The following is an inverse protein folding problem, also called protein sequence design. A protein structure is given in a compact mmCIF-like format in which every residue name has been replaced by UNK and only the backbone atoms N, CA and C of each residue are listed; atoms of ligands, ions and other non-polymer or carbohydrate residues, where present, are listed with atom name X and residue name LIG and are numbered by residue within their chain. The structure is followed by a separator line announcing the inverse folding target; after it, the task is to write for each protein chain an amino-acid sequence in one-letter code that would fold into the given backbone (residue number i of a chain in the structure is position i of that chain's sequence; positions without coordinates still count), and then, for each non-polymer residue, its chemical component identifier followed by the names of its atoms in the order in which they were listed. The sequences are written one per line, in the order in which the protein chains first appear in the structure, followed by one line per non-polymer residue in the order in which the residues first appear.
data_IF_084183199144
#
_entry.id   IF_084183199144
#
_cell.length_a   1.000
_cell.length_b   1.000
_cell.length_c   1.000
_cell.angle_alpha   90.00
_cell.angle_beta   90.00
_cell.angle_gamma   90.00
#
_symmetry.space_group_name_H-M   'P 1'
#
loop_
_entity.id
_entity.type
_entity.pdbx_description
1 polymer ?
#
# COMPACT_ATOMS: atom_id res chain seq x y z
N UNK A 1 -8.21 5.15 22.34
CA UNK A 1 -8.21 4.29 21.46
C UNK A 1 -7.27 4.33 20.21
N UNK A 2 -6.07 4.07 20.54
CA UNK A 2 -4.40 4.26 19.94
C UNK A 2 -5.04 3.82 18.41
N UNK A 3 -4.59 5.27 17.75
CA UNK A 3 -4.91 5.10 15.97
C UNK A 3 -3.88 4.58 15.28
N UNK A 4 -3.82 3.87 14.56
CA UNK A 4 -2.12 4.05 13.31
C UNK A 4 -2.64 4.77 12.26
N UNK A 5 -1.83 5.53 11.85
CA UNK A 5 -2.06 6.53 10.99
C UNK A 5 -1.01 6.43 10.11
N UNK A 6 -1.19 4.61 9.24
CA UNK A 6 -0.31 4.82 8.40
C UNK A 6 -1.48 4.98 6.85
N UNK A 7 -1.38 5.89 5.99
CA UNK A 7 -2.23 5.88 4.71
C UNK A 7 -2.46 4.34 3.75
N UNK A 8 -1.81 3.46 4.45
CA UNK A 8 -1.45 1.97 3.43
C UNK A 8 -2.27 1.01 4.69
N UNK A 9 -3.03 0.08 4.24
CA UNK A 9 -3.66 -1.28 4.74
C UNK A 9 -2.32 -2.09 5.15
N UNK A 10 -1.94 -2.14 6.53
CA UNK A 10 -0.69 -3.55 5.99
C UNK A 10 -1.10 -5.01 6.04
N UNK A 11 -0.34 -6.07 5.44
CA UNK A 11 -1.12 -7.14 5.09
C UNK A 11 -0.47 -7.93 6.54
N UNK A 12 -0.66 -8.86 7.25
CA UNK A 12 -0.04 -9.43 8.41
C UNK A 12 -0.55 -11.19 8.55
N UNK A 13 0.18 -11.78 9.74
CA UNK A 13 -0.88 -12.73 9.89
C UNK A 13 -1.64 -12.62 11.13
N UNK A 14 -3.04 -12.95 10.60
CA UNK A 14 -3.76 -12.99 11.56
C UNK A 14 -4.26 -14.10 12.55
N UNK A 15 -4.95 -14.06 13.53
CA UNK A 15 -5.16 -15.36 14.46
C UNK A 15 -5.32 -16.47 14.34
N UNK A 16 -5.74 -16.74 12.78
CA UNK A 16 -5.68 -18.13 12.45
C UNK A 16 -4.31 -18.74 12.28
N UNK A 17 -3.36 -18.21 11.27
CA UNK A 17 -2.18 -18.34 11.10
C UNK A 17 -2.32 -17.40 9.29
N UNK A 18 -3.46 -17.37 8.41
CA UNK A 18 -3.72 -16.61 7.37
C UNK A 18 -3.31 -15.15 7.53
N UNK A 19 -2.86 -15.14 6.26
CA UNK A 19 -2.21 -13.96 5.62
C UNK A 19 -3.78 -12.83 5.52
N UNK A 20 -3.59 -11.51 6.17
CA UNK A 20 -5.18 -10.86 5.95
C UNK A 20 -4.19 -9.35 6.24
N UNK A 21 -5.62 -8.19 5.72
CA UNK A 21 -5.50 -7.43 6.26
C UNK A 21 -5.59 -6.60 7.62
N UNK A 22 -5.40 -5.99 8.31
CA UNK A 22 -5.18 -5.44 9.69
C UNK A 22 -6.65 -4.63 9.66
N UNK A 23 -6.88 -5.01 11.05
CA UNK A 23 -8.67 -4.09 11.13
C UNK A 23 -8.61 -2.50 10.80
N UNK A 24 -9.72 -2.47 9.65
CA UNK A 24 -9.66 -0.93 9.67
C UNK A 24 -11.22 -0.41 9.03
N UNK A 25 -10.93 0.64 9.12
CA UNK A 25 -12.66 0.88 8.36
C UNK A 25 -12.64 1.93 7.15
N UNK A 26 -13.18 1.79 6.37
CA UNK A 26 -13.03 3.14 5.13
C UNK A 26 -13.89 4.28 5.10
N UNK A 27 -15.41 3.41 5.72
CA UNK A 27 -16.42 4.29 6.15
C UNK A 27 -16.60 4.96 6.71
N UNK A 28 -16.68 6.23 6.47
CA UNK A 28 -16.37 7.45 7.68
C UNK A 28 -18.22 7.65 8.35
N UNK A 29 -17.88 8.47 9.98
CA UNK A 29 -18.68 7.95 10.94
C UNK A 29 -19.88 6.66 10.82
N UNK A 30 -19.15 5.76 10.87
CA UNK A 30 -19.59 4.37 11.29
C UNK A 30 -20.49 4.14 12.02
N UNK A 31 -20.78 4.71 13.49
CA UNK A 31 -21.73 4.13 14.47
C UNK A 31 -23.26 5.10 14.05
N UNK A 32 -22.86 6.35 13.17
CA UNK A 32 -24.27 7.10 12.73
C UNK A 32 -23.76 7.52 11.33
N UNK A 33 -23.97 6.06 10.46
CA UNK A 33 -24.01 5.89 8.73
C UNK A 33 -24.78 6.93 8.49
N UNK A 34 -24.17 7.93 7.40
CA UNK A 34 -25.01 8.30 6.21
C UNK A 34 -24.21 8.55 4.97
N UNK A 35 -25.01 8.76 4.05
CA UNK A 35 -24.93 8.45 2.78
C UNK A 35 -23.51 9.77 2.12
N UNK A 36 -22.48 9.00 1.68
CA UNK A 36 -21.22 9.39 1.29
C UNK A 36 -20.40 8.94 0.50
N UNK A 37 -19.86 9.51 -0.23
CA UNK A 37 -18.44 8.48 -1.05
C UNK A 37 -16.91 8.70 -0.50
N UNK A 38 -16.73 7.06 -0.49
CA UNK A 38 -15.27 6.73 -0.29
C UNK A 38 -13.85 6.50 -0.75
N UNK A 39 -13.19 6.93 -0.90
CA UNK A 39 -12.02 6.10 -1.64
C UNK A 39 -11.47 4.79 -1.77
N UNK A 40 -11.52 4.17 -2.82
CA UNK A 40 -11.26 3.28 -3.13
C UNK A 40 -9.69 2.85 -4.20
N UNK A 41 -9.37 1.82 -3.84
CA UNK A 41 -7.83 1.40 -5.29
C UNK A 41 -8.95 0.61 -6.50
N UNK A 42 -8.35 1.07 -7.49
CA UNK A 42 -9.39 0.26 -8.42
C UNK A 42 -8.46 -1.16 -8.95
N UNK A 43 -9.41 -2.20 -8.87
CA UNK A 43 -8.60 -3.60 -9.26
C UNK A 43 -8.80 -4.20 -7.68
N UNK A 44 -8.68 -3.50 -6.38
CA UNK A 44 -8.97 -4.28 -4.92
C UNK A 44 -10.40 -4.98 -4.74
N UNK A 45 -10.14 -5.85 -4.24
CA UNK A 45 -11.37 -6.13 -3.48
C UNK A 45 -11.59 -5.79 -2.20
N UNK A 46 -13.01 -5.31 -1.97
CA UNK A 46 -13.71 -4.76 -0.69
C UNK A 46 -15.02 -5.57 -0.44
N UNK A 47 -15.09 -5.77 0.77
CA UNK A 47 -16.18 -5.83 1.67
C UNK A 47 -17.36 -4.83 2.28
N UNK A 48 -18.92 -4.40 2.17
CA UNK A 48 -19.43 -3.71 3.03
C UNK A 48 -20.17 -4.75 4.04
N UNK A 49 -19.66 -4.66 5.21
CA UNK A 49 -20.69 -5.18 6.71
C UNK A 49 -21.51 -3.57 6.96
N UNK A 50 -22.85 -4.19 7.11
CA UNK A 50 -23.88 -3.31 8.02
C UNK A 50 -24.67 -4.34 9.34
N UNK A 51 -24.39 -3.43 10.27
CA UNK A 51 -25.51 -4.10 11.40
C UNK A 51 -26.83 -3.52 11.21
N UNK A 52 -27.52 -4.08 12.63
CA UNK A 52 -29.06 -3.18 12.45
C UNK A 52 -29.90 -3.04 11.61
N UNK A 53 -30.72 -2.41 11.50
CA UNK A 53 -32.03 -1.75 10.87
C UNK A 53 -31.30 -1.03 9.43
N UNK A 54 -31.60 -1.40 8.22
CA UNK A 54 -31.19 -0.73 7.15
C UNK A 54 -30.11 -0.86 6.14
N UNK A 55 -29.55 -0.56 5.38
CA UNK A 55 -28.80 -0.96 4.30
C UNK A 55 -27.97 0.31 3.79
N UNK A 56 -27.11 -0.44 2.92
CA UNK A 56 -26.08 0.72 2.03
C UNK A 56 -26.24 0.10 0.62
N UNK A 57 -26.81 0.57 -0.10
CA UNK A 57 -26.75 0.53 -1.78
C UNK A 57 -25.32 1.47 -2.48
N UNK A 58 -24.57 0.07 -3.17
CA UNK A 58 -23.03 0.47 -3.36
C UNK A 58 -23.46 1.15 -4.86
N UNK A 59 -22.79 2.01 -5.29
CA UNK A 59 -22.61 2.79 -6.97
C UNK A 59 -21.36 3.26 -7.47
N UNK A 60 -21.07 3.66 -8.80
CA UNK A 60 -19.35 3.89 -9.28
C UNK A 60 -18.42 2.33 -9.17
N UNK A 61 -17.96 2.75 -7.65
CA UNK A 61 -16.93 1.60 -7.95
C UNK A 61 -17.14 0.11 -7.59
N UNK A 62 -18.68 -0.08 -6.72
CA UNK A 62 -19.11 -1.37 -7.08
C UNK A 62 -20.83 -1.27 -6.95
N UNK A 63 -21.21 -2.08 -6.99
CA UNK A 63 -22.66 -2.62 -7.19
C UNK A 63 -23.54 -3.46 -6.25
N UNK A 64 -24.24 -3.25 -5.37
CA UNK A 64 -25.14 -4.29 -4.47
C UNK A 64 -25.95 -3.50 -3.74
N UNK A 65 -26.98 -4.14 -2.89
CA UNK A 65 -27.42 -3.91 -1.78
C UNK A 65 -26.73 -4.78 -0.56
N UNK A 66 -26.36 -3.76 0.89
CA UNK A 66 -25.48 -4.55 1.43
C UNK A 66 -26.90 -4.42 2.65
N UNK A 67 -26.74 -5.59 3.84
CA UNK A 67 -27.91 -5.51 4.93
C UNK A 67 -27.43 -5.97 5.82
N UNK A 68 -27.55 -6.24 7.27
CA UNK A 68 -27.31 -6.83 8.01
C UNK A 68 -27.62 -8.45 7.65
N UNK A 69 -26.47 -9.24 8.05
CA UNK A 69 -26.79 -10.26 7.71
C UNK A 69 -26.30 -11.22 6.43
N UNK A 70 -26.20 -10.05 5.47
CA UNK A 70 -26.02 -9.95 3.51
C UNK A 70 -25.59 -8.61 3.19
N UNK A 71 -23.55 -9.16 3.97
CA UNK A 71 -22.25 -7.97 3.14
C UNK A 71 -22.51 -8.52 1.22
N UNK A 72 -22.43 -6.52 0.79
CA UNK A 72 -22.09 -6.88 -0.45
C UNK A 72 -20.38 -7.05 -0.38
N UNK A 73 -19.48 -8.25 -1.09
CA UNK A 73 -18.14 -8.37 -1.90
C UNK A 73 -18.11 -7.79 -3.26
N UNK A 74 -17.10 -6.93 -3.40
CA UNK A 74 -16.98 -6.85 -4.46
C UNK A 74 -15.44 -6.39 -5.13
N UNK A 75 -15.11 -6.12 -6.37
CA UNK A 75 -13.69 -5.61 -6.58
C UNK A 75 -13.83 -4.48 -7.43
N UNK A 76 -13.04 -3.04 -6.93
CA UNK A 76 -13.39 -1.54 -7.39
C UNK A 76 -13.45 -1.96 -8.58
N UNK A 77 -14.34 -1.36 -9.47
CA UNK A 77 -14.14 -0.60 -10.60
C UNK A 77 -13.09 0.94 -11.22
N UNK A 78 -13.11 1.28 -9.89
CA UNK A 78 -12.92 2.86 -10.38
C UNK A 78 -12.43 2.88 -8.68
N UNK A 79 -11.61 4.34 -8.54
CA UNK A 79 -11.02 5.15 -7.10
C UNK A 79 -12.14 5.57 -5.95
N UNK A 80 -13.04 5.24 -6.36
CA UNK A 80 -14.62 6.15 -5.50
C UNK A 80 -15.78 5.22 -5.88
N UNK A 81 -15.75 4.81 -4.21
CA UNK A 81 -17.22 4.45 -4.02
C UNK A 81 -17.98 4.92 -3.59
N UNK A 82 -19.51 4.80 -3.75
CA UNK A 82 -20.79 5.98 -3.81
C UNK A 82 -21.62 4.83 -2.63
N UNK A 83 -21.38 5.04 -1.58
CA UNK A 83 -22.28 4.30 -0.29
C UNK A 83 -23.56 4.82 0.36
N UNK A 84 -24.70 4.44 -0.39
CA UNK A 84 -26.18 5.54 -0.29
C UNK A 84 -26.82 4.66 0.81
N UNK A 85 -27.03 5.20 2.38
CA UNK A 85 -27.42 4.60 3.29
C UNK A 85 -29.17 5.00 3.34
N UNK A 86 -29.94 3.76 3.68
CA UNK A 86 -30.76 3.71 3.89
C UNK A 86 -31.18 3.22 4.96
N UNK A 87 -32.60 3.38 5.99
CA UNK A 87 -32.74 2.54 6.72
C UNK A 87 -32.59 2.84 8.40
N UNK A 88 -31.38 3.75 8.51
CA UNK A 88 -31.22 3.65 9.82
C UNK A 88 -29.98 2.43 10.27
N UNK A 89 -29.25 2.00 9.34
CA UNK A 89 -28.24 0.96 10.11
C UNK A 89 -27.36 1.49 10.86
N UNK A 90 -26.92 0.24 12.08
CA UNK A 90 -26.49 0.49 13.41
C UNK A 90 -24.95 1.17 13.41
N UNK A 91 -24.17 0.23 12.67
CA UNK A 91 -23.15 0.32 11.78
C UNK A 91 -22.72 -0.19 10.26
N UNK A 92 -21.65 0.44 10.01
CA UNK A 92 -21.01 0.30 8.48
C UNK A 92 -20.30 0.22 8.24
N UNK A 93 -19.37 -0.91 8.01
CA UNK A 93 -17.80 -0.91 7.83
C UNK A 93 -17.79 -1.22 6.02
N UNK A 94 -16.49 -0.35 5.79
CA UNK A 94 -16.21 -1.18 4.53
C UNK A 94 -14.71 -1.70 4.54
N UNK A 95 -14.31 -2.55 3.91
CA UNK A 95 -12.68 -3.15 4.47
C UNK A 95 -12.40 -3.59 2.79
N UNK A 96 -11.07 -3.53 3.13
CA UNK A 96 -10.11 -4.21 2.25
C UNK A 96 -10.08 -5.84 2.40
N UNK A 97 -10.54 -6.54 1.78
CA UNK A 97 -10.60 -7.95 1.55
C UNK A 97 -9.25 -8.58 1.05
N UNK A 98 -8.89 -10.06 1.74
CA UNK A 98 -9.06 -10.16 2.52
C UNK A 98 -8.76 -9.66 4.14
N UNK A 99 -9.46 -9.28 5.06
CA UNK A 99 -9.76 -8.54 5.96
C UNK A 99 -9.66 -9.55 7.88
N UNK A 100 -8.70 -9.27 8.50
CA UNK A 100 -9.06 -9.85 10.01
C UNK A 100 -10.51 -9.25 10.34
N UNK A 101 -11.38 -10.27 11.42
CA UNK A 101 -13.14 -9.89 11.85
C UNK A 101 -12.95 -8.83 12.78
N UNK A 102 -13.51 -7.80 12.90
CA UNK A 102 -13.80 -7.23 13.82
C UNK A 102 -14.64 -5.60 13.51
N UNK A 103 -15.15 -4.94 14.19
CA UNK A 103 -15.52 -4.09 13.91
C UNK A 103 -14.68 -2.63 14.64
N UNK A 104 -14.02 -1.47 13.64
CA UNK A 104 -13.40 -0.65 13.95
C UNK A 104 -14.51 1.25 13.61
N UNK A 105 -14.33 1.41 14.76
CA UNK A 105 -15.66 2.66 14.74
C UNK A 105 -14.67 3.82 14.38
N UNK A 106 -15.24 4.38 13.42
CA UNK A 106 -14.75 6.03 12.38
C UNK A 106 -15.54 7.04 12.74
N UNK A 107 -15.16 8.08 13.02
CA UNK A 107 -15.69 9.47 12.31
C UNK A 107 -15.15 10.55 11.23
N UNK A 108 -15.41 11.59 11.36
CA UNK A 108 -14.47 12.51 10.05
C UNK A 108 -13.43 11.66 9.51
N UNK A 109 -12.76 10.94 10.01
CA UNK A 109 -11.79 9.96 9.16
C UNK A 109 -11.77 8.29 9.24
N UNK A 110 -11.22 7.76 8.23
CA UNK A 110 -10.79 6.74 8.61
C UNK A 110 -9.90 5.75 8.92
N UNK A 111 -10.25 5.03 9.72
CA UNK A 111 -9.51 4.40 10.94
C UNK A 111 -8.40 2.69 10.28
N UNK A 112 -7.40 2.99 11.09
CA UNK A 112 -6.98 1.36 10.65
C UNK A 112 -6.62 0.98 12.23
N UNK A 113 -6.86 0.17 12.52
CA UNK A 113 -6.61 -0.61 14.49
C UNK A 113 -4.65 -0.87 14.32
N UNK A 114 -4.34 -1.52 15.09
CA UNK A 114 -3.21 -1.43 15.22
C UNK A 114 -2.63 -2.81 14.52
N UNK A 115 -1.30 -2.74 13.68
CA UNK A 115 -1.21 -4.21 12.95
C UNK A 115 -0.83 -5.47 13.68
N UNK A 116 -1.28 -5.68 14.98
CA UNK A 116 -1.04 -6.93 15.36
C UNK A 116 -0.50 -8.10 14.53
N UNK A 117 0.50 -8.54 14.91
CA UNK A 117 1.24 -9.88 14.52
C UNK A 117 0.81 -11.06 15.11
N UNK A 118 0.22 -11.96 14.19
CA UNK A 118 0.24 -13.57 15.43
C UNK A 118 1.41 -14.78 14.96
N UNK A 119 1.83 -15.39 15.44
CA UNK A 119 2.30 -16.99 15.01
C UNK A 119 1.28 -17.69 14.20
N UNK A 120 1.99 -19.33 13.51
CA UNK A 120 1.28 -19.78 12.70
C UNK A 120 0.27 -20.65 13.68
N UNK A 121 0.30 -20.63 15.23
CA UNK A 121 -0.23 -21.27 16.65
C UNK A 121 -1.37 -20.66 16.64
N UNK A 122 -1.10 -19.06 16.21
CA UNK A 122 -2.73 -17.71 17.36
C UNK A 122 -2.18 -17.48 18.28
N UNK A 123 -0.72 -17.82 18.39
CA UNK A 123 -0.56 -16.46 19.55
C UNK A 123 0.20 -15.06 19.02
N UNK A 124 -0.55 -14.17 19.67
CA UNK A 124 -0.13 -12.78 19.55
C UNK A 124 1.32 -12.53 19.82
N UNK A 125 2.10 -12.56 18.69
CA UNK A 125 3.24 -11.62 18.65
C UNK A 125 4.06 -10.72 19.17
N UNK A 126 2.72 -9.35 18.98
CA UNK A 126 2.80 -7.83 18.77
C UNK A 126 2.40 -6.81 17.98
N UNK A 127 2.77 -5.47 17.55
CA UNK A 127 2.48 -5.11 16.61
C UNK A 127 3.64 -4.66 15.92
N UNK A 128 3.05 -4.71 14.74
CA UNK A 128 4.22 -4.84 13.31
C UNK A 128 4.66 -3.45 12.97
N UNK A 129 5.74 -2.73 13.85
CA UNK A 129 5.88 -1.65 13.07
C UNK A 129 7.70 -1.54 11.89
N UNK A 130 7.12 -0.74 11.19
CA UNK A 130 8.11 -0.36 10.02
C UNK A 130 9.16 0.58 10.33
N UNK A 131 10.25 0.22 10.67
CA UNK A 131 10.92 1.04 10.49
C UNK A 131 10.88 2.04 9.48
N UNK A 132 11.43 3.18 9.64
CA UNK A 132 11.36 4.18 8.90
C UNK A 132 12.75 4.06 8.16
N UNK A 133 12.65 3.82 6.84
CA UNK A 133 13.53 3.67 6.17
C UNK A 133 13.02 4.43 4.87
N UNK A 134 15.04 5.93 5.15
CA UNK A 134 15.01 7.25 4.50
C UNK A 134 15.90 6.76 3.55
N UNK A 135 16.24 6.70 2.00
CA UNK A 135 16.71 6.63 0.87
C UNK A 135 17.32 7.90 1.16
N UNK A 136 18.84 8.28 1.02
CA UNK A 136 19.45 9.44 1.13
C UNK A 136 19.50 10.00 -0.34
N UNK A 137 20.05 9.11 -0.95
CA UNK A 137 19.97 9.22 -2.45
C UNK A 137 18.57 9.42 -3.51
N UNK A 138 18.54 11.02 -4.23
CA UNK A 138 17.48 11.00 -4.69
C UNK A 138 17.45 10.24 -5.86
N UNK A 139 16.07 10.25 -6.43
CA UNK A 139 15.96 9.30 -8.11
C UNK A 139 16.59 7.96 -8.86
N UNK A 140 16.84 7.20 -7.55
CA UNK A 140 17.52 5.83 -7.04
C UNK A 140 17.25 4.93 -8.50
N UNK A 141 16.26 5.08 -8.86
CA UNK A 141 15.69 4.55 -10.25
C UNK A 141 15.86 5.10 -11.64
N UNK A 142 16.18 6.62 -11.62
CA UNK A 142 16.40 7.37 -12.61
C UNK A 142 17.39 8.20 -12.62
N UNK A 143 18.74 7.45 -13.20
CA UNK A 143 19.85 8.14 -13.21
C UNK A 143 19.84 8.84 -14.40
N UNK A 144 19.03 8.95 -15.69
CA UNK A 144 18.98 10.27 -16.39
C UNK A 144 18.72 11.62 -15.47
N UNK A 145 18.07 12.02 -14.73
CA UNK A 145 17.99 13.36 -13.99
C UNK A 145 19.62 13.99 -13.70
N UNK A 146 19.59 15.29 -13.83
CA UNK A 146 20.77 15.86 -13.67
C UNK A 146 21.43 15.73 -12.54
N UNK A 147 20.45 15.26 -11.37
CA UNK A 147 21.55 15.06 -9.96
C UNK A 147 22.52 13.64 -10.26
N UNK A 148 22.44 13.35 -11.22
CA UNK A 148 23.35 12.07 -11.42
C UNK A 148 24.36 13.34 -12.32
N UNK A 149 25.81 12.80 -12.23
CA UNK A 149 26.72 13.43 -12.90
C UNK A 149 27.47 11.98 -13.24
N UNK A 150 27.64 11.96 -14.65
CA UNK A 150 27.50 11.04 -15.45
C UNK A 150 28.95 11.25 -16.03
N UNK A 151 29.98 10.15 -16.31
CA UNK A 151 31.39 10.69 -17.09
C UNK A 151 31.42 8.49 -17.86
N UNK A 152 32.02 9.21 -18.96
CA UNK A 152 31.84 7.75 -19.34
C UNK A 152 30.88 6.74 -20.15
N UNK A 153 29.81 6.88 -19.48
CA UNK A 153 28.39 6.48 -19.56
C UNK A 153 27.53 7.26 -20.11
N UNK A 154 26.57 6.27 -20.66
CA UNK A 154 24.86 7.18 -20.89
C UNK A 154 24.06 6.19 -20.21
N UNK A 155 22.74 7.21 -19.91
CA UNK A 155 21.68 6.72 -19.29
C UNK A 155 20.13 6.67 -19.47
N UNK A 156 20.04 5.53 -19.68
CA UNK A 156 18.38 5.72 -20.69
C UNK A 156 17.57 5.06 -19.45
N UNK A 157 16.06 5.39 -19.33
CA UNK A 157 15.39 5.00 -18.08
C UNK A 157 14.34 3.96 -18.92
N UNK A 158 14.57 3.37 -19.96
CA UNK A 158 13.86 2.27 -20.62
C UNK A 158 13.54 0.95 -20.24
N UNK A 159 13.80 0.90 -19.28
CA UNK A 159 13.82 -0.68 -18.61
C UNK A 159 13.22 -0.43 -17.73
N UNK A 160 12.58 -1.74 -17.75
CA UNK A 160 11.27 -2.39 -16.72
C UNK A 160 11.94 -2.74 -15.32
N UNK A 161 11.61 -1.81 -14.62
CA UNK A 161 12.03 -2.31 -12.87
C UNK A 161 11.69 -3.53 -12.47
N UNK A 162 11.75 -3.46 -10.78
CA UNK A 162 11.54 -4.63 -10.20
C UNK A 162 9.87 -4.53 -9.56
N UNK A 163 9.37 -3.27 -10.46
CA UNK A 163 7.85 -3.13 -9.36
C UNK A 163 7.05 -4.08 -10.65
N UNK A 164 7.58 -4.17 -12.30
CA UNK A 164 7.20 -4.86 -12.96
C UNK A 164 6.55 -3.49 -14.35
N UNK A 165 6.82 -2.54 -14.32
CA UNK A 165 6.49 -1.17 -14.52
C UNK A 165 6.90 -0.99 -16.21
N UNK A 166 6.84 -0.74 -16.72
CA UNK A 166 7.33 0.29 -18.08
C UNK A 166 8.81 1.10 -17.89
N UNK A 167 9.73 1.10 -18.04
CA UNK A 167 10.59 2.72 -18.34
C UNK A 167 10.57 3.10 -16.62
N UNK A 168 10.37 1.97 -15.59
CA UNK A 168 10.79 2.48 -14.12
C UNK A 168 12.24 2.06 -13.90
N UNK A 169 12.68 1.64 -14.67
CA UNK A 169 14.81 1.47 -14.29
C UNK A 169 15.34 2.21 -15.21
N UNK A 170 16.58 2.27 -14.85
CA UNK A 170 18.05 3.01 -15.91
C UNK A 170 18.57 1.68 -16.09
N UNK A 171 19.09 1.82 -17.38
CA UNK A 171 20.12 1.26 -18.37
C UNK A 171 21.51 2.20 -18.40
N UNK A 172 22.59 2.14 -17.59
CA UNK A 172 23.53 2.38 -18.16
C UNK A 172 24.71 1.67 -19.02
N UNK A 173 25.00 2.60 -20.17
CA UNK A 173 25.98 1.82 -20.77
C UNK A 173 26.71 2.67 -20.73
N UNK A 174 28.20 1.80 -20.46
CA UNK A 174 29.98 2.36 -20.90
C UNK A 174 30.23 2.93 -22.43
N UNK A 175 30.54 4.22 -22.63
CA UNK A 175 30.87 4.59 -23.70
C UNK A 175 32.10 5.08 -23.62
N UNK A 176 33.04 4.91 -22.37
CA UNK A 176 34.49 4.87 -22.41
C UNK A 176 34.88 3.55 -20.88
N UNK A 177 36.00 3.75 -20.88
CA UNK A 177 37.11 3.21 -19.79
C UNK A 177 36.45 4.07 -18.50
N UNK A 178 36.90 3.33 -16.93
CA UNK A 178 36.11 3.84 -16.23
C UNK A 178 35.19 4.69 -15.96
N UNK A 179 33.88 4.25 -16.46
CA UNK A 179 32.47 4.86 -16.97
C UNK A 179 31.79 5.13 -15.23
N UNK A 180 31.57 6.20 -14.97
CA UNK A 180 30.90 7.00 -13.21
C UNK A 180 29.29 7.77 -13.57
N UNK A 181 28.47 7.00 -12.44
CA UNK A 181 27.13 7.70 -12.71
C UNK A 181 27.30 7.99 -10.77
N UNK A 182 27.59 8.99 -10.44
CA UNK A 182 27.73 9.73 -8.81
C UNK A 182 26.66 10.67 -8.62
N UNK A 183 26.64 10.72 -7.38
CA UNK A 183 25.57 11.86 -6.79
C UNK A 183 26.12 12.19 -5.60
N UNK A 184 26.15 13.88 -5.68
CA UNK A 184 27.11 14.17 -3.86
C UNK A 184 25.37 14.38 -3.39
N UNK A 185 25.55 13.48 -1.68
CA UNK A 185 24.90 13.86 -0.90
C UNK A 185 25.12 14.50 0.65
N UNK A 186 24.28 14.98 1.00
CA UNK A 186 24.90 15.55 2.04
C UNK A 186 23.98 14.73 3.82
N UNK A 187 25.16 13.67 4.26
CA UNK A 187 24.80 13.46 5.19
C UNK A 187 25.48 13.32 6.48
N UNK A 188 24.90 13.91 7.89
CA UNK A 188 26.34 13.36 9.09
C UNK A 188 26.54 12.03 8.68
N UNK A 189 27.74 11.92 9.78
CA UNK A 189 28.14 10.43 9.95
C UNK A 189 27.97 9.92 10.49
N UNK A 190 27.35 8.68 10.55
CA UNK A 190 26.46 7.52 10.69
C UNK A 190 27.14 6.19 10.00
N UNK A 191 26.71 5.12 10.71
CA UNK A 191 27.00 4.42 9.90
C UNK A 191 25.75 3.86 9.31
N UNK A 192 25.71 3.70 7.87
CA UNK A 192 24.42 3.20 6.70
C UNK A 192 24.90 2.17 5.68
N UNK A 193 24.31 1.10 5.08
CA UNK A 193 23.58 0.67 4.45
C UNK A 193 23.59 0.94 3.07
N UNK A 194 24.30 0.64 1.84
CA UNK A 194 24.07 1.14 0.69
C UNK A 194 23.85 -0.60 -0.20
N UNK A 195 22.74 -0.51 -1.22
CA UNK A 195 22.30 -1.61 -1.41
C UNK A 195 21.82 -1.05 -3.26
N UNK A 196 21.91 -1.79 -3.97
CA UNK A 196 21.19 -1.83 -5.58
C UNK A 196 20.92 -2.76 -6.13
N UNK A 197 19.66 -2.56 -6.86
CA UNK A 197 19.03 -3.80 -8.08
C UNK A 197 19.33 -3.74 -8.78
N UNK A 198 20.86 -4.94 -9.02
CA UNK A 198 21.73 -4.87 -10.56
C UNK A 198 21.14 -5.66 -11.47
N UNK A 199 21.13 -5.70 -12.89
CA UNK A 199 21.04 -6.39 -13.86
C UNK A 199 22.11 -6.22 -14.70
N UNK A 200 22.90 -7.21 -15.12
CA UNK A 200 23.56 -7.30 -16.32
C UNK A 200 22.33 -7.26 -17.69
N UNK A 201 22.74 -6.39 -18.26
CA UNK A 201 22.19 -6.16 -19.76
C UNK A 201 22.83 -6.72 -21.07
N UNK A 202 23.86 -6.46 -20.92
CA UNK A 202 25.43 -7.11 -22.19
C UNK A 202 26.31 -7.04 -21.18
N UNK A 203 27.31 -8.21 -22.24
CA UNK A 203 28.65 -8.19 -21.48
C UNK A 203 28.56 -9.93 -20.43
N UNK A 204 30.07 -10.14 -20.54
CA UNK A 204 30.28 -11.00 -19.57
C UNK A 204 31.14 -10.64 -18.42
N UNK A 205 31.74 -11.83 -17.34
CA UNK A 205 32.36 -11.43 -16.43
C UNK A 205 31.54 -10.80 -14.85
N UNK A 206 32.28 -10.73 -13.97
CA UNK A 206 31.75 -10.68 -12.42
C UNK A 206 31.16 -9.61 -12.10
N UNK A 207 29.82 -8.76 -11.97
CA UNK A 207 29.49 -7.54 -11.37
C UNK A 207 29.50 -7.15 -10.09
N UNK A 208 30.27 -6.94 -9.68
CA UNK A 208 30.43 -6.04 -8.03
C UNK A 208 30.10 -5.31 -7.73
N UNK A 209 29.78 -4.81 -6.00
CA UNK A 209 29.31 -3.82 -5.51
C UNK A 209 29.79 -3.65 -4.40
#
# INVERSE_FOLDING_TARGET
MLTYTSPTVKMLRGSNGLYRYQKHNLFLNSGAPVTQSITTLANATYQVLVTGSGTVTLTNAGTGVASAGSPVSFTASSGTLTCTVAGGPTTVQVVRTPVEAGYVATTAARLFDLPYEWDEFGNLLGILTEDQRVNLALWGSDLTNAVWVKTNITAAKTATGITGVANSATTLTATAANGTALQSITSASASRITYCWIKRRTGTGTVEM
#
